data_IF_872050000308
#
_entry.id   IF_872050000308
#
_cell.length_a   1.000
_cell.length_b   1.000
_cell.length_c   1.000
_cell.angle_alpha   90.00
_cell.angle_beta   90.00
_cell.angle_gamma   90.00
#
_symmetry.space_group_name_H-M   'P 1'
#
loop_
_entity.id
_entity.type
_entity.pdbx_description
1 polymer ?
#
# COMPACT_ATOMS: atom_id res chain seq x y z
N UNK A 1 -15.57 -14.79 7.32
CA UNK A 1 -13.95 -15.13 7.37
C UNK A 1 -13.85 -13.90 6.69
N UNK A 2 -13.17 -12.63 7.10
CA UNK A 2 -12.46 -11.44 6.47
C UNK A 2 -11.67 -11.67 6.51
N UNK A 3 -10.87 -11.29 5.27
CA UNK A 3 -9.12 -11.37 4.52
C UNK A 3 -8.92 -9.41 4.81
N UNK A 4 -7.95 -9.22 5.01
CA UNK A 4 -7.44 -8.45 5.22
C UNK A 4 -5.85 -7.95 5.07
N UNK A 5 -5.47 -7.47 4.39
CA UNK A 5 -3.85 -7.02 3.51
C UNK A 5 -3.23 -5.81 3.55
N UNK A 6 -2.25 -5.58 4.11
CA UNK A 6 -1.13 -4.52 4.54
C UNK A 6 -0.50 -4.38 2.59
N UNK A 7 -0.56 -3.49 2.15
CA UNK A 7 0.46 -3.37 0.94
C UNK A 7 1.39 -2.23 1.13
N UNK A 8 2.67 -2.69 1.08
CA UNK A 8 4.13 -1.73 1.04
C UNK A 8 4.47 -1.88 0.30
N UNK A 9 5.54 -1.17 -0.14
CA UNK A 9 6.45 -1.40 -1.41
C UNK A 9 8.00 -0.77 -0.46
N UNK A 10 8.62 -1.40 -1.66
CA UNK A 10 10.47 -1.27 -1.54
C UNK A 10 10.74 0.23 -1.33
N UNK A 11 9.48 1.28 -1.88
CA UNK A 11 10.19 2.60 -1.88
C UNK A 11 8.77 3.59 -2.17
N UNK A 12 9.00 4.99 -2.34
CA UNK A 12 7.97 5.53 -3.17
C UNK A 12 7.81 5.03 -5.00
N UNK A 13 6.65 5.24 -5.69
CA UNK A 13 6.91 5.32 -6.73
C UNK A 13 6.85 3.97 -7.59
N UNK A 14 7.26 2.46 -6.64
CA UNK A 14 7.00 1.12 -6.98
C UNK A 14 5.99 0.69 -7.71
N UNK A 15 5.07 1.36 -7.47
CA UNK A 15 4.05 0.52 -8.48
C UNK A 15 2.94 0.67 -7.00
N UNK A 16 3.28 0.15 -5.90
CA UNK A 16 2.02 -0.07 -4.90
C UNK A 16 0.48 0.01 -5.60
N UNK A 17 0.19 1.55 -6.07
CA UNK A 17 -1.32 1.69 -6.13
C UNK A 17 -1.61 0.25 -7.84
N UNK A 18 -0.23 0.51 -8.37
CA UNK A 18 -1.06 -0.76 -9.46
C UNK A 18 -0.98 -2.39 -9.62
N UNK A 19 -0.15 -1.98 -8.35
CA UNK A 19 -0.29 -3.45 -7.66
C UNK A 19 -1.92 -4.16 -6.77
N UNK A 20 -2.03 -2.83 -5.96
CA UNK A 20 -3.72 -2.75 -5.18
C UNK A 20 -4.61 -2.88 -5.88
N UNK A 21 -4.49 -2.09 -7.53
CA UNK A 21 -5.87 -2.12 -8.47
C UNK A 21 -5.78 -3.79 -8.66
N UNK A 22 -5.00 -4.37 -9.10
CA UNK A 22 -4.97 -5.72 -9.68
C UNK A 22 -5.76 -6.48 -8.83
N UNK A 23 -4.76 -6.18 -7.55
CA UNK A 23 -5.57 -7.56 -6.55
C UNK A 23 -7.09 -7.02 -6.17
N UNK A 24 -7.08 -5.96 -6.09
CA UNK A 24 -8.98 -5.63 -5.82
C UNK A 24 -9.78 -6.11 -6.86
N UNK A 25 -8.91 -6.09 -8.11
CA UNK A 25 -10.12 -6.46 -9.65
C UNK A 25 -9.90 -8.22 -9.74
N UNK A 26 -8.73 -8.29 -8.81
CA UNK A 26 -8.91 -10.16 -8.91
C UNK A 26 -9.92 -10.39 -7.62
N UNK A 27 -9.74 -10.18 -6.87
CA UNK A 27 -10.92 -10.44 -5.47
C UNK A 27 -12.21 -10.24 -6.26
N UNK A 28 -12.60 -9.24 -6.45
CA UNK A 28 -13.85 -8.87 -7.05
C UNK A 28 -13.88 -10.03 -8.62
N UNK A 29 -13.16 -10.35 -9.45
CA UNK A 29 -13.60 -11.64 -10.66
C UNK A 29 -13.44 -12.95 -9.70
N UNK A 30 -13.00 -13.16 -8.39
CA UNK A 30 -12.88 -14.11 -7.32
C UNK A 30 -14.14 -14.21 -6.90
N UNK A 31 -15.11 -12.99 -7.13
CA UNK A 31 -16.41 -12.99 -6.03
C UNK A 31 -16.26 -12.37 -5.09
N UNK A 32 -15.56 -11.79 -4.28
CA UNK A 32 -15.28 -11.09 -2.87
C UNK A 32 -15.82 -9.73 -3.13
N UNK A 33 -16.76 -9.45 -1.98
CA UNK A 33 -17.01 -8.16 -1.67
C UNK A 33 -15.71 -7.56 -1.23
N UNK A 34 -14.91 -6.85 -2.37
CA UNK A 34 -13.73 -6.15 -1.81
C UNK A 34 -13.59 -4.92 -1.91
N UNK A 35 -12.82 -4.14 -0.83
CA UNK A 35 -12.42 -2.57 -0.53
C UNK A 35 -11.23 -1.84 -0.76
N UNK A 36 -10.44 -1.46 -0.96
CA UNK A 36 -9.91 -0.53 -1.06
C UNK A 36 -9.44 0.61 -0.03
N UNK A 37 -8.30 0.74 0.77
CA UNK A 37 -8.41 1.38 1.99
C UNK A 37 -6.92 2.19 1.54
N UNK A 38 -6.93 3.83 1.67
CA UNK A 38 -5.56 4.57 1.77
C UNK A 38 -5.90 5.28 2.92
N UNK A 39 -5.40 4.78 4.11
CA UNK A 39 -5.71 5.40 5.35
C UNK A 39 -5.20 6.90 5.44
N UNK A 40 -4.31 7.03 5.07
CA UNK A 40 -3.12 8.36 4.64
C UNK A 40 -2.58 8.33 3.45
N UNK A 41 -2.61 9.77 2.54
CA UNK A 41 -2.44 10.38 1.39
C UNK A 41 -1.96 11.77 1.68
N UNK A 42 -0.53 11.87 1.28
CA UNK A 42 -0.50 13.48 1.00
C UNK A 42 0.34 13.15 -0.84
N UNK A 43 0.58 14.21 -1.35
CA UNK A 43 0.64 15.08 -2.90
C UNK A 43 -1.03 14.34 -3.46
N UNK A 44 -2.08 15.80 -3.04
CA UNK A 44 -3.07 15.22 -3.25
C UNK A 44 -3.64 16.67 -4.20
N UNK A 45 -4.69 16.77 -5.15
CA UNK A 45 -5.07 17.55 -6.40
C UNK A 45 -6.56 18.08 -5.71
N UNK A 46 -6.51 19.65 -5.80
CA UNK A 46 -7.77 20.41 -5.16
C UNK A 46 -9.35 20.08 -6.33
N UNK A 47 -9.92 19.64 -6.01
CA UNK A 47 -11.04 19.39 -7.07
C UNK A 47 -12.70 20.20 -6.32
N UNK A 48 -13.17 20.42 -7.04
CA UNK A 48 -14.45 20.80 -6.33
C UNK A 48 -15.24 20.28 -5.39
N UNK A 49 -14.80 18.50 -4.81
CA UNK A 49 -15.43 17.87 -4.03
C UNK A 49 -14.23 18.01 -2.70
N UNK A 50 -13.76 19.00 -2.78
CA UNK A 50 -12.42 19.30 -2.09
C UNK A 50 -11.04 18.17 -2.48
N UNK A 51 -9.95 18.17 -2.03
CA UNK A 51 -9.01 17.42 -1.93
C UNK A 51 -9.07 15.97 -2.36
N UNK A 52 -8.16 15.32 -3.19
CA UNK A 52 -8.50 13.76 -4.24
C UNK A 52 -7.08 13.88 -4.48
N UNK A 53 -6.51 12.26 -3.94
CA UNK A 53 -5.58 11.69 -3.79
C UNK A 53 -5.73 10.59 -5.18
N UNK A 54 -4.37 10.37 -6.44
CA UNK A 54 -4.92 10.03 -7.29
C UNK A 54 -5.08 8.23 -6.69
N UNK A 55 -4.42 7.70 -5.82
CA UNK A 55 -3.82 6.49 -5.19
C UNK A 55 -5.60 6.04 -4.68
N UNK A 56 -6.01 7.14 -4.08
CA UNK A 56 -7.48 7.18 -3.15
C UNK A 56 -7.84 6.58 -3.99
N UNK A 57 -8.43 7.43 -5.06
CA UNK A 57 -9.23 7.40 -6.34
C UNK A 57 -9.05 6.08 -7.30
N UNK A 58 -7.64 5.26 -7.52
CA UNK A 58 -7.69 4.36 -8.44
C UNK A 58 -8.21 3.20 -7.37
N UNK A 59 -8.12 2.92 -5.23
CA UNK A 59 -8.69 2.04 -4.71
C UNK A 59 -9.63 2.17 -4.88
N UNK A 60 -10.41 2.97 -4.37
CA UNK A 60 -11.89 3.84 -4.86
C UNK A 60 -13.00 2.87 -6.17
N UNK A 61 -12.12 3.37 -7.18
CA UNK A 61 -12.80 2.92 -8.56
C UNK A 61 -12.23 1.09 -8.72
N UNK A 62 -11.51 0.59 -7.88
CA UNK A 62 -11.35 -0.90 -8.08
C UNK A 62 -12.08 -1.50 -6.65
N UNK A 63 -12.38 -0.85 -5.87
CA UNK A 63 -13.58 -2.04 -4.88
C UNK A 63 -14.76 -2.10 -5.58
N UNK A 64 -15.15 -3.40 -5.13
CA UNK A 64 -16.68 -3.85 -5.95
C UNK A 64 -17.62 -2.95 -4.90
N UNK A 65 -17.38 -2.86 -3.69
CA UNK A 65 -18.45 -2.38 -3.15
C UNK A 65 -18.35 -0.62 -3.47
N UNK A 66 -19.51 -0.04 -3.28
CA UNK A 66 -19.32 1.58 -3.27
C UNK A 66 -19.19 2.18 -2.09
N UNK A 67 -18.23 3.35 -2.20
CA UNK A 67 -17.54 3.66 -1.27
C UNK A 67 -17.48 5.45 -1.46
N UNK A 68 -17.80 6.11 -0.45
CA UNK A 68 -17.58 7.76 -0.21
C UNK A 68 -15.83 7.71 -0.06
N UNK A 69 -15.38 8.95 -0.97
CA UNK A 69 -14.27 9.31 -0.96
C UNK A 69 -13.01 9.26 0.30
N UNK A 70 -13.92 9.96 1.30
CA UNK A 70 -13.58 9.87 2.80
C UNK A 70 -13.12 8.43 3.82
N UNK A 71 -14.38 7.58 3.23
CA UNK A 71 -14.23 6.24 3.70
C UNK A 71 -12.82 5.56 3.37
N UNK A 72 -12.65 5.86 1.90
CA UNK A 72 -11.17 5.43 1.37
C UNK A 72 -10.36 5.86 1.97
N UNK A 73 -9.82 7.28 1.88
CA UNK A 73 -8.96 8.03 2.69
C UNK A 73 -9.29 9.18 3.60
N UNK A 74 -9.67 8.69 4.57
CA UNK A 74 -9.58 9.93 5.65
C UNK A 74 -8.59 10.67 5.90
N UNK A 75 -7.78 10.75 5.61
CA UNK A 75 -6.16 11.83 5.86
C UNK A 75 -5.63 12.04 4.09
N UNK A 76 -6.36 13.66 4.15
CA UNK A 76 -5.95 13.65 2.84
C UNK A 76 -4.95 15.19 2.55
N UNK A 77 -3.76 14.74 2.50
CA UNK A 77 -2.85 15.91 2.68
C UNK A 77 -2.46 16.68 0.64
N UNK A 78 -1.96 18.33 0.68
CA UNK A 78 -1.95 18.54 -0.35
C UNK A 78 -0.76 18.37 -1.17
N UNK A 79 0.61 18.30 -0.22
CA UNK A 79 2.01 18.79 -0.29
C UNK A 79 2.26 17.18 -0.62
N UNK A 80 2.67 17.37 -1.48
CA UNK A 80 3.57 15.58 -1.79
C UNK A 80 4.88 16.03 -1.11
N UNK A 81 4.84 15.39 0.54
CA UNK A 81 6.02 15.38 1.51
C UNK A 81 5.80 14.10 2.50
N UNK A 82 6.45 13.62 3.37
CA UNK A 82 6.25 12.64 4.59
C UNK A 82 4.89 13.05 5.14
N UNK A 83 3.90 11.85 5.74
CA UNK A 83 2.94 12.62 6.12
C UNK A 83 2.67 13.03 7.50
N UNK A 84 4.06 12.88 8.25
CA UNK A 84 4.50 13.76 9.88
C UNK A 84 4.30 14.90 9.64
N UNK A 85 5.12 15.75 8.33
CA UNK A 85 5.51 16.93 7.68
C UNK A 85 4.91 17.67 7.80
N UNK A 86 3.69 17.28 6.95
CA UNK A 86 2.31 18.19 6.21
C UNK A 86 1.55 18.02 7.51
N UNK A 87 1.22 16.70 8.17
CA UNK A 87 0.46 16.87 9.20
C UNK A 87 1.06 17.84 10.16
N UNK A 88 1.95 18.45 10.97
CA UNK A 88 2.27 18.73 11.62
C UNK A 88 2.49 20.08 11.15
N UNK A 89 2.56 20.83 9.92
CA UNK A 89 2.63 22.13 9.44
C UNK A 89 1.26 22.24 9.38
N UNK A 90 0.02 21.52 9.09
CA UNK A 90 -1.26 21.42 8.80
C UNK A 90 -2.19 21.85 10.10
N UNK A 91 -0.72 21.72 11.27
CA UNK A 91 -1.79 21.35 12.88
C UNK A 91 -3.03 20.27 12.75
N UNK A 92 -2.91 19.12 11.69
CA UNK A 92 -3.82 18.28 11.16
C UNK A 92 -3.26 16.76 11.63
N UNK A 93 -3.30 16.36 13.17
CA UNK A 93 -2.70 15.38 14.07
C UNK A 93 -3.30 13.56 12.90
N UNK A 94 -2.40 12.97 12.59
CA UNK A 94 -2.72 11.95 12.10
C UNK A 94 -2.68 10.89 13.07
N UNK A 95 -4.02 10.36 13.32
CA UNK A 95 -4.39 8.94 14.65
C UNK A 95 -4.88 7.90 14.02
N UNK A 96 -3.38 6.93 14.95
CA UNK A 96 -3.95 5.27 14.39
C UNK A 96 -4.96 4.65 15.03
N UNK A 97 -5.48 5.35 15.52
CA UNK A 97 -7.08 5.21 16.49
C UNK A 97 -8.01 5.09 15.04
N UNK A 98 -8.00 6.12 14.72
CA UNK A 98 -9.09 7.03 12.97
C UNK A 98 -8.92 6.06 12.52
N UNK A 99 -7.32 5.45 12.09
CA UNK A 99 -6.70 4.34 10.95
C UNK A 99 -7.53 3.35 11.11
N UNK A 100 -7.67 2.28 12.15
CA UNK A 100 -8.59 1.50 12.83
C UNK A 100 -9.73 1.65 12.80
N UNK A 101 -10.73 2.61 13.01
CA UNK A 101 -11.74 3.32 13.02
C UNK A 101 -12.56 2.53 11.92
N UNK A 102 -11.15 3.76 10.62
CA UNK A 102 -12.16 3.35 9.14
C UNK A 102 -11.60 1.94 8.71
N UNK A 103 -10.40 0.86 9.19
CA UNK A 103 -10.70 -0.28 8.81
C UNK A 103 -11.73 -1.18 9.25
N UNK A 104 -12.19 -1.02 10.49
CA UNK A 104 -13.27 -1.34 11.25
C UNK A 104 -14.78 -0.95 10.32
N UNK A 105 -14.98 0.30 9.79
CA UNK A 105 -15.92 0.80 9.09
C UNK A 105 -16.49 0.05 7.93
N UNK A 106 -15.21 -0.43 7.15
CA UNK A 106 -15.14 -0.79 5.95
C UNK A 106 -15.24 -2.31 5.88
N UNK A 107 -14.67 -3.12 6.96
CA UNK A 107 -14.99 -4.57 7.67
C UNK A 107 -16.74 -4.68 7.95
N UNK A 108 -17.39 -4.02 7.68
CA UNK A 108 -19.06 -3.94 7.69
C UNK A 108 -19.69 -3.94 6.21
N UNK A 109 -18.83 -3.77 5.21
CA UNK A 109 -19.29 -3.47 3.70
C UNK A 109 -18.66 -4.84 2.81
N UNK A 110 -17.17 -5.21 3.30
CA UNK A 110 -16.65 -5.71 2.65
C UNK A 110 -16.11 -7.25 3.62
N UNK A 111 -16.06 -8.27 2.59
CA UNK A 111 -15.09 -9.38 3.16
C UNK A 111 -13.86 -9.50 2.78
N UNK A 112 -13.13 -8.86 2.18
CA UNK A 112 -11.97 -9.10 1.44
C UNK A 112 -11.73 -7.62 1.38
N UNK A 113 -10.39 -7.44 2.20
CA UNK A 113 -9.83 -5.58 2.44
C UNK A 113 -8.22 -5.78 1.88
N UNK A 114 -8.02 -4.67 1.62
CA UNK A 114 -6.90 -4.07 0.98
C UNK A 114 -6.19 -2.64 1.69
N UNK A 115 -5.40 -2.52 2.20
CA UNK A 115 -5.18 -1.36 2.99
C UNK A 115 -3.66 -0.97 1.91
N UNK A 116 -3.84 0.15 1.90
CA UNK A 116 -2.39 0.94 0.79
C UNK A 116 -1.45 1.60 1.87
N UNK A 117 -0.24 1.66 2.10
CA UNK A 117 0.48 3.04 2.83
C UNK A 117 0.74 3.73 2.33
N UNK A 118 1.63 4.37 2.27
CA UNK A 118 2.01 5.81 1.84
C UNK A 118 3.68 5.68 2.00
N UNK A 119 4.53 5.49 0.85
CA UNK A 119 6.08 5.87 0.90
C UNK A 119 6.76 4.32 1.13
N UNK A 120 7.24 3.82 2.11
CA UNK A 120 8.21 2.73 2.73
C UNK A 120 7.47 2.00 3.86
N UNK A 121 7.92 0.93 4.36
CA UNK A 121 7.81 0.62 5.66
C UNK A 121 7.45 1.49 6.56
N UNK A 122 8.35 2.09 7.07
CA UNK A 122 8.90 3.22 8.58
C UNK A 122 8.11 4.06 7.58
N UNK A 123 7.40 4.40 7.06
CA UNK A 123 6.85 5.74 6.59
C UNK A 123 6.20 6.66 7.70
N UNK A 124 7.14 7.86 8.23
CA UNK A 124 6.44 8.39 9.64
C UNK A 124 4.73 9.01 9.62
N UNK A 125 4.27 8.79 10.85
CA UNK A 125 2.87 9.64 10.78
C UNK A 125 2.93 9.98 11.96
N UNK A 126 3.60 10.51 13.25
CA UNK A 126 3.93 11.06 14.04
C UNK A 126 5.13 11.19 13.87
N UNK A 127 5.27 12.24 15.05
CA UNK A 127 7.06 12.43 15.83
C UNK A 127 7.60 10.51 16.14
N UNK A 128 6.56 9.99 16.30
CA UNK A 128 6.73 8.95 17.35
C UNK A 128 6.50 7.65 16.76
N UNK A 129 5.69 7.59 15.49
CA UNK A 129 4.95 6.71 15.14
C UNK A 129 5.36 6.60 13.61
N UNK A 130 5.09 5.63 13.11
CA UNK A 130 5.21 4.81 11.54
C UNK A 130 4.25 4.12 11.59
N UNK A 131 4.14 3.84 9.38
CA UNK A 131 2.96 3.13 9.37
C UNK A 131 3.37 1.34 9.85
N UNK A 132 4.62 1.44 10.25
CA UNK A 132 4.66 -0.38 10.60
C UNK A 132 4.27 -0.62 11.85
N UNK A 133 3.97 0.40 12.73
CA UNK A 133 3.43 0.59 14.18
C UNK A 133 1.88 0.29 14.35
N UNK A 134 1.24 1.19 13.32
CA UNK A 134 -0.02 0.76 12.66
C UNK A 134 -0.58 -0.86 12.71
N UNK A 135 0.32 -1.17 11.60
CA UNK A 135 0.13 -2.46 10.84
C UNK A 135 0.38 -3.81 11.65
N UNK A 136 1.23 -2.95 12.92
CA UNK A 136 1.57 -4.26 14.35
C UNK A 136 0.79 -3.96 14.86
N UNK A 137 -0.19 -2.96 15.51
CA UNK A 137 -0.88 -2.82 15.51
C UNK A 137 -2.24 -3.51 15.83
N UNK A 138 -2.79 -3.52 14.28
CA UNK A 138 -3.71 -4.34 13.94
C UNK A 138 -3.44 -5.47 12.86
N UNK A 139 -2.37 -6.09 13.27
CA UNK A 139 -1.73 -7.34 13.19
C UNK A 139 -2.31 -7.32 11.28
N UNK A 140 -2.09 -7.08 10.64
CA UNK A 140 -2.61 -7.10 9.35
C UNK A 140 -1.20 -8.05 8.73
N UNK A 141 -1.46 -8.94 7.95
CA UNK A 141 -0.30 -9.88 6.45
C UNK A 141 -0.16 -8.69 5.79
N UNK A 142 1.25 -8.57 5.38
CA UNK A 142 1.91 -7.54 4.49
C UNK A 142 1.96 -8.60 3.05
N UNK A 143 1.44 -7.36 2.13
CA UNK A 143 2.61 -7.40 0.49
C UNK A 143 3.16 -6.72 0.47
N UNK A 144 4.29 -6.86 -0.22
CA UNK A 144 5.60 -6.33 -0.33
C UNK A 144 5.36 -6.25 -2.33
N UNK A 145 5.57 -4.72 -2.51
CA UNK A 145 5.62 -4.42 -3.92
C UNK A 145 6.87 -4.13 -4.17
N UNK A 146 7.89 -5.21 -5.01
CA UNK A 146 8.80 -4.83 -5.46
C UNK A 146 8.90 -4.49 -7.06
N UNK A 147 9.51 -2.88 -6.94
CA UNK A 147 10.28 -2.21 -8.09
C UNK A 147 11.05 -2.90 -8.75
N UNK A 148 10.83 -3.56 -9.92
CA UNK A 148 12.15 -4.23 -10.73
C UNK A 148 13.04 -3.06 -11.58
N UNK A 149 14.12 -2.60 -10.75
CA UNK A 149 15.01 -1.87 -10.58
C UNK A 149 16.78 -2.13 -9.95
N UNK A 150 17.36 -1.20 -10.60
CA UNK A 150 18.72 -1.51 -9.75
C UNK A 150 18.71 -0.91 -8.08
N UNK A 151 19.43 -1.86 -7.14
CA UNK A 151 19.11 -1.82 -6.02
C UNK A 151 17.67 -2.46 -5.26
N UNK A 152 16.79 -2.66 -5.90
CA UNK A 152 15.64 -3.58 -5.85
C UNK A 152 15.61 -4.63 -4.92
N UNK A 153 16.30 -5.88 -4.82
CA UNK A 153 17.25 -6.79 -4.09
C UNK A 153 17.69 -6.26 -2.61
N UNK A 154 18.35 -5.12 -2.49
CA UNK A 154 18.57 -4.64 -1.10
C UNK A 154 17.18 -4.25 -0.72
N UNK A 155 16.51 -3.27 -1.14
CA UNK A 155 15.56 -2.90 -0.44
C UNK A 155 14.36 -3.51 -0.37
N UNK A 156 14.20 -4.94 -0.57
CA UNK A 156 13.11 -5.86 -0.69
C UNK A 156 13.42 -6.42 0.64
N UNK A 157 14.68 -7.10 0.53
CA UNK A 157 15.19 -7.66 1.97
C UNK A 157 15.51 -6.73 3.16
N UNK A 158 15.59 -5.26 3.18
CA UNK A 158 15.47 -4.77 4.64
C UNK A 158 14.62 -4.00 4.70
N UNK A 159 13.42 -4.41 3.60
CA UNK A 159 12.01 -4.43 3.74
C UNK A 159 11.40 -6.04 4.32
N UNK A 160 11.59 -6.91 3.99
CA UNK A 160 11.19 -8.19 4.57
C UNK A 160 11.83 -8.91 5.74
N UNK A 161 13.08 -8.13 5.96
CA UNK A 161 13.63 -8.44 7.29
C UNK A 161 12.83 -7.19 8.73
N UNK A 162 12.59 -6.16 8.01
CA UNK A 162 11.31 -5.11 8.90
C UNK A 162 10.23 -5.70 9.35
N UNK A 163 9.61 -6.13 8.23
CA UNK A 163 8.31 -7.19 8.69
C UNK A 163 8.12 -7.97 9.56
N UNK A 164 9.52 -9.07 9.40
CA UNK A 164 9.41 -10.27 10.17
C UNK A 164 10.19 -9.80 11.78
N UNK A 165 11.18 -8.83 11.68
CA UNK A 165 11.29 -8.17 13.37
C UNK A 165 10.14 -7.72 13.68
N UNK A 166 8.73 -7.05 13.22
CA UNK A 166 7.80 -6.65 13.47
C UNK A 166 7.03 -7.54 14.35
N UNK A 167 7.27 -8.87 13.83
CA UNK A 167 6.51 -9.82 14.69
C UNK A 167 5.65 -10.22 13.25
N UNK A 168 5.21 -9.71 11.86
CA UNK A 168 4.43 -9.41 11.07
C UNK A 168 4.21 -10.71 9.92
N UNK A 169 4.09 -11.19 9.40
CA UNK A 169 3.56 -12.32 8.35
C UNK A 169 3.80 -11.56 6.70
N UNK A 170 4.84 -11.59 6.13
CA UNK A 170 5.36 -11.37 5.12
C UNK A 170 4.21 -12.40 4.42
N UNK A 171 3.18 -11.92 3.87
CA UNK A 171 2.25 -13.27 3.11
C UNK A 171 2.50 -13.31 1.27
N UNK A 172 3.04 -12.17 0.90
CA UNK A 172 3.59 -12.61 -0.24
C UNK A 172 4.19 -10.95 -0.90
N UNK A 173 4.34 -11.29 -1.90
CA UNK A 173 5.17 -10.05 -2.83
C UNK A 173 4.89 -10.27 -4.56
N UNK A 174 4.76 -8.71 -4.68
CA UNK A 174 4.59 -8.66 -6.22
C UNK A 174 5.77 -7.79 -6.90
N UNK A 175 6.10 -8.38 -8.17
CA UNK A 175 7.05 -8.09 -8.95
C UNK A 175 6.34 -6.71 -9.38
N UNK A 176 6.70 -5.30 -10.16
CA UNK A 176 6.38 -4.87 -10.91
C UNK A 176 7.50 -4.02 -11.50
N UNK A 177 7.46 -4.40 -12.72
CA UNK A 177 8.16 -3.25 -13.31
C UNK A 177 7.97 -1.65 -13.79
N UNK A 178 8.73 -1.23 -13.22
CA UNK A 178 8.55 0.56 -12.98
C UNK A 178 9.27 0.79 -14.44
N UNK A 179 10.27 0.56 -15.07
CA UNK A 179 10.97 0.63 -16.45
C UNK A 179 10.81 -0.51 -17.54
N UNK A 180 11.00 -0.19 -18.73
CA UNK A 180 11.24 -1.70 -19.60
C UNK A 180 12.29 -2.62 -19.18
N UNK A 181 11.86 -3.48 -19.23
CA UNK A 181 12.58 -5.15 -18.77
C UNK A 181 14.16 -4.81 -19.52
N UNK A 182 15.48 -4.33 -18.71
CA UNK A 182 16.93 -4.57 -19.05
C UNK A 182 17.36 -6.02 -19.30
N UNK A 183 18.48 -6.31 -19.89
CA UNK A 183 18.59 -7.01 -20.50
C UNK A 183 18.64 -8.20 -19.10
N UNK A 184 19.36 -7.69 -17.67
CA UNK A 184 18.96 -8.86 -16.70
C UNK A 184 17.99 -9.22 -15.61
N UNK A 185 16.75 -8.81 -16.64
CA UNK A 185 15.34 -8.52 -15.64
C UNK A 185 15.31 -10.16 -15.09
N UNK A 186 15.75 -11.05 -15.73
CA UNK A 186 14.89 -12.76 -15.08
C UNK A 186 16.36 -12.96 -14.34
N UNK A 187 17.45 -12.50 -13.86
CA UNK A 187 18.36 -12.63 -13.21
C UNK A 187 17.86 -12.01 -11.90
N UNK A 188 16.89 -11.07 -11.33
CA UNK A 188 16.52 -10.14 -10.94
C UNK A 188 15.19 -10.60 -10.38
N UNK A 189 14.73 -10.97 -10.86
CA UNK A 189 13.45 -12.17 -10.47
C UNK A 189 13.85 -13.24 -9.80
N UNK A 190 14.91 -14.22 -10.60
CA UNK A 190 15.23 -15.17 -9.80
C UNK A 190 15.61 -15.25 -8.57
N UNK A 191 16.53 -13.57 -8.73
CA UNK A 191 17.33 -13.68 -7.44
C UNK A 191 15.98 -12.91 -6.01
N UNK A 192 15.62 -12.18 -6.24
CA UNK A 192 14.07 -12.41 -5.37
C UNK A 192 13.73 -13.31 -5.19
N UNK A 193 13.15 -14.14 -5.53
CA UNK A 193 12.48 -15.27 -5.79
C UNK A 193 12.94 -16.38 -5.07
N UNK A 194 14.68 -16.23 -4.95
CA UNK A 194 15.32 -17.22 -4.04
C UNK A 194 15.61 -16.58 -2.42
N UNK A 195 15.26 -15.19 -2.81
CA UNK A 195 16.07 -14.51 -1.36
C UNK A 195 14.64 -14.00 -0.06
N UNK A 196 13.61 -13.98 -0.99
CA UNK A 196 12.68 -13.97 -0.21
C UNK A 196 11.87 -14.14 0.49
N UNK A 197 11.51 -14.30 1.87
CA UNK A 197 10.84 -15.67 2.65
C UNK A 197 9.60 -15.47 1.91
N UNK A 198 8.95 -14.99 1.31
CA UNK A 198 7.73 -15.49 0.68
C UNK A 198 7.17 -15.76 -0.84
N UNK A 199 5.88 -16.18 -1.46
CA UNK A 199 5.84 -16.57 -2.33
C UNK A 199 5.51 -15.18 -3.13
N UNK A 200 5.92 -15.35 -4.32
CA UNK A 200 5.31 -14.14 -5.56
C UNK A 200 4.46 -14.57 -6.15
N UNK A 201 3.55 -13.62 -5.87
CA UNK A 201 1.78 -13.95 -6.02
C UNK A 201 1.54 -13.24 -7.67
N UNK A 202 2.55 -12.15 -8.14
CA UNK A 202 2.32 -11.54 -9.33
C UNK A 202 3.44 -11.14 -10.13
N UNK A 203 3.30 -10.89 -11.77
CA UNK A 203 4.73 -9.93 -11.75
C UNK A 203 3.69 -9.24 -12.88
N UNK A 204 4.00 -7.70 -12.40
CA UNK A 204 3.06 -7.16 -13.36
C UNK A 204 3.93 -6.40 -14.58
N UNK A 205 3.15 -6.14 -15.64
CA UNK A 205 4.22 -5.39 -16.95
C UNK A 205 3.55 -4.45 -17.34
N UNK A 206 3.53 -3.38 -16.02
CA UNK A 206 2.25 -1.97 -16.20
C UNK A 206 3.53 -0.71 -16.65
N UNK A 207 3.89 -0.24 -17.76
CA UNK A 207 4.53 0.93 -18.14
C UNK A 207 3.93 2.19 -17.90
N UNK A 208 3.74 2.88 -16.74
CA UNK A 208 3.00 4.17 -17.11
C UNK A 208 3.91 4.77 -18.15
N UNK A 209 3.02 4.75 -19.40
CA UNK A 209 3.63 5.64 -20.29
C UNK A 209 3.14 7.43 -19.82
#
# INVERSE_FOLDING_TARGET
>A
MIKRWFVTGTDTEVGKTVASSALLQAASAAGWRCAGYKPVASGSEMTNEGLRNGDALSLQRNSSVALDYAVVNPYTFAEPTSPHIVSQAEGRPISLARLSTGLRHLEQRADWLLVEGAGGWFTPLSEHETFADWVQQEQLPVILVVGIKLGCINHALLTALAIQQSGLTLAGWIANDVAPPGKRHQEYLATLCRLLPAPCWARSHIYRR
#
